data_IF_858938737916
#
_entry.id   IF_858938737916
#
_cell.length_a   1.000
_cell.length_b   1.000
_cell.length_c   1.000
_cell.angle_alpha   90.00
_cell.angle_beta   90.00
_cell.angle_gamma   90.00
#
_symmetry.space_group_name_H-M   'P 1'
#
loop_
_entity.id
_entity.type
_entity.pdbx_description
1 polymer ?
#
# COMPACT_ATOMS: atom_id res chain seq x y z
N UNK A 1 -6.42 20.23 8.52
CA UNK A 1 -5.13 19.66 7.66
C UNK A 1 -6.29 19.03 6.27
N UNK A 2 -7.30 18.09 6.81
CA UNK A 2 -8.15 17.57 5.60
C UNK A 2 -8.71 18.12 4.60
N UNK A 3 -9.27 19.70 4.98
CA UNK A 3 -9.46 20.59 4.11
C UNK A 3 -8.42 20.79 3.00
N UNK A 4 -7.28 20.79 3.33
CA UNK A 4 -5.63 21.55 2.60
C UNK A 4 -5.95 20.00 1.61
N UNK A 5 -6.01 18.80 1.76
CA UNK A 5 -5.58 17.61 1.27
C UNK A 5 -7.02 17.54 0.18
N UNK A 6 -8.08 17.67 0.43
CA UNK A 6 -8.97 17.85 0.04
C UNK A 6 -8.77 19.04 -1.22
N UNK A 7 -9.08 20.17 -0.99
CA UNK A 7 -8.91 21.05 -2.37
C UNK A 7 -7.21 21.01 -2.96
N UNK A 8 -6.48 20.06 -2.75
CA UNK A 8 -5.69 19.41 -3.50
C UNK A 8 -5.64 18.52 -4.59
N UNK A 9 -6.85 17.13 -4.20
CA UNK A 9 -7.11 16.42 -4.67
C UNK A 9 -7.98 17.36 -5.63
N UNK A 10 -9.03 18.25 -5.34
CA UNK A 10 -9.91 19.00 -6.46
C UNK A 10 -9.15 19.65 -7.72
N UNK A 11 -8.18 20.41 -7.22
CA UNK A 11 -7.59 21.21 -7.60
C UNK A 11 -6.53 20.82 -8.87
N UNK A 12 -5.76 19.78 -8.35
CA UNK A 12 -4.54 19.04 -8.72
C UNK A 12 -4.17 17.88 -9.69
N UNK A 13 -5.93 17.13 -8.83
CA UNK A 13 -6.02 15.83 -9.41
C UNK A 13 -7.37 15.65 -10.21
N UNK A 14 -8.08 16.68 -10.09
CA UNK A 14 -9.60 16.63 -10.79
C UNK A 14 -10.58 15.67 -10.53
N UNK A 15 -10.46 15.66 -9.00
CA UNK A 15 -11.44 14.31 -8.58
C UNK A 15 -12.51 15.02 -7.95
N UNK A 16 -13.61 15.33 -8.32
CA UNK A 16 -14.71 16.08 -7.99
C UNK A 16 -15.66 15.24 -7.04
N UNK A 17 -15.28 14.06 -7.27
CA UNK A 17 -16.67 12.94 -6.08
C UNK A 17 -15.49 12.84 -4.49
N UNK A 18 -16.79 13.05 -3.74
CA UNK A 18 -16.36 12.83 -2.56
C UNK A 18 -15.34 11.82 -1.88
N UNK A 19 -14.26 11.90 -1.66
CA UNK A 19 -13.30 10.59 -1.56
C UNK A 19 -13.76 10.47 0.32
N UNK A 20 -13.78 9.23 0.84
CA UNK A 20 -13.98 9.14 2.43
C UNK A 20 -12.45 9.00 3.06
N UNK A 21 -11.62 9.78 3.67
CA UNK A 21 -10.49 9.79 4.30
C UNK A 21 -10.85 9.74 5.93
N UNK A 22 -9.98 8.72 6.08
CA UNK A 22 -10.08 8.49 7.47
C UNK A 22 -9.11 9.27 8.81
N UNK A 23 -8.31 9.57 8.13
CA UNK A 23 -7.17 10.06 9.60
C UNK A 23 -5.91 10.84 8.18
N UNK A 24 -5.58 11.76 8.71
CA UNK A 24 -4.68 13.21 8.04
C UNK A 24 -4.34 13.77 8.95
N UNK A 25 -2.49 13.52 8.82
CA UNK A 25 -1.94 13.87 9.35
C UNK A 25 -0.05 14.51 9.17
N UNK A 26 0.68 15.02 9.57
CA UNK A 26 1.82 15.62 8.92
C UNK A 26 2.51 14.40 9.56
N UNK A 27 3.66 13.80 8.82
CA UNK A 27 4.56 13.21 9.18
C UNK A 27 6.08 12.95 8.78
N UNK A 28 6.77 12.67 10.70
CA UNK A 28 8.13 13.42 10.27
C UNK A 28 8.39 14.13 11.42
N UNK A 29 9.88 14.18 11.45
CA UNK A 29 9.58 15.74 12.49
C UNK A 29 10.22 17.17 11.47
N UNK A 30 9.66 18.20 11.83
CA UNK A 30 9.99 19.66 11.50
C UNK A 30 11.46 19.35 11.07
N UNK A 31 11.86 19.74 9.88
CA UNK A 31 13.22 19.99 9.54
C UNK A 31 13.46 21.14 8.64
N UNK A 32 14.04 22.14 8.99
CA UNK A 32 14.39 23.74 8.17
C UNK A 32 12.99 24.02 7.67
N UNK A 33 13.10 24.60 7.18
CA UNK A 33 11.46 25.26 6.70
C UNK A 33 10.55 24.78 5.41
N UNK A 34 10.87 23.17 5.37
CA UNK A 34 10.64 22.37 4.31
C UNK A 34 9.42 21.84 5.10
N UNK A 35 8.14 21.92 3.86
CA UNK A 35 6.71 21.62 4.63
C UNK A 35 6.97 20.19 4.69
N UNK A 36 6.65 19.43 5.49
CA UNK A 36 6.48 17.92 5.95
C UNK A 36 5.02 17.62 5.35
N UNK A 37 5.76 16.09 4.86
CA UNK A 37 4.22 15.42 4.08
C UNK A 37 3.19 14.86 4.50
N UNK A 38 2.90 14.63 4.48
CA UNK A 38 0.98 14.79 4.63
C UNK A 38 0.67 13.55 4.57
N UNK A 39 0.23 12.96 5.34
CA UNK A 39 -0.38 11.22 5.16
C UNK A 39 -1.53 10.89 5.51
N UNK A 40 -2.25 10.32 4.58
CA UNK A 40 -3.93 10.18 4.48
C UNK A 40 -4.36 9.06 4.03
N UNK A 41 -5.14 8.21 5.05
CA UNK A 41 -5.39 7.11 5.25
C UNK A 41 -7.21 7.08 4.65
N UNK A 42 -7.17 6.36 3.32
CA UNK A 42 -8.41 6.28 2.64
C UNK A 42 -9.24 5.23 3.25
N UNK A 43 -10.15 5.28 3.27
CA UNK A 43 -11.61 4.44 3.96
C UNK A 43 -11.39 3.29 2.49
N UNK A 44 -11.92 3.80 1.43
CA UNK A 44 -12.01 2.56 -0.15
C UNK A 44 -10.62 3.08 -0.58
N UNK A 45 -10.54 1.41 -0.57
CA UNK A 45 -9.14 1.10 -2.17
C UNK A 45 -9.67 1.36 -3.48
N UNK A 46 -10.85 1.75 -3.79
CA UNK A 46 -11.11 2.41 -4.81
C UNK A 46 -10.66 3.83 -5.16
N UNK A 47 -10.91 4.82 -4.10
CA UNK A 47 -10.44 6.02 -3.98
C UNK A 47 -8.90 6.54 -3.98
N UNK A 48 -8.03 5.27 -3.10
CA UNK A 48 -6.47 5.17 -3.48
C UNK A 48 -6.35 4.82 -4.75
N UNK A 49 -7.00 3.69 -5.75
CA UNK A 49 -6.65 4.28 -6.60
C UNK A 49 -6.68 4.88 -7.44
N UNK A 50 -7.96 5.57 -7.44
CA UNK A 50 -8.17 6.53 -8.35
C UNK A 50 -6.89 7.69 -8.03
N UNK A 51 -6.90 8.31 -6.80
CA UNK A 51 -6.01 9.27 -6.47
C UNK A 51 -4.13 8.84 -6.92
N UNK A 52 -4.11 7.43 -7.00
CA UNK A 52 -2.84 7.45 -7.42
C UNK A 52 -2.73 7.53 -8.96
N UNK A 53 -3.99 6.81 -9.63
CA UNK A 53 -3.65 6.91 -11.13
C UNK A 53 -3.74 8.62 -11.82
N UNK A 54 -3.96 9.24 -11.14
CA UNK A 54 -4.52 10.68 -11.62
C UNK A 54 -3.20 11.44 -10.86
N UNK A 55 -2.30 10.36 -10.00
CA UNK A 55 -0.74 11.19 -9.58
C UNK A 55 0.37 11.50 -10.79
N UNK A 56 -0.54 10.96 -12.27
CA UNK A 56 0.91 11.48 -13.29
C UNK A 56 0.24 12.52 -13.53
N UNK A 57 -0.36 13.21 -13.48
CA UNK A 57 -0.50 14.72 -13.51
C UNK A 57 -0.29 15.68 -13.00
N UNK A 58 0.30 15.23 -11.90
CA UNK A 58 1.78 16.01 -11.23
C UNK A 58 2.81 16.16 -11.62
N UNK A 59 3.54 15.23 -12.69
CA UNK A 59 4.69 15.52 -13.49
C UNK A 59 5.07 16.34 -13.59
N UNK A 60 6.33 16.97 -13.52
CA UNK A 60 6.80 18.54 -13.55
C UNK A 60 6.29 19.35 -12.93
N UNK A 61 5.34 19.13 -11.59
CA UNK A 61 4.80 20.10 -10.71
C UNK A 61 5.88 19.80 -9.32
N UNK A 62 5.94 20.73 -8.37
CA UNK A 62 6.74 20.67 -7.10
C UNK A 62 5.76 19.22 -6.12
N UNK A 63 4.74 18.78 -6.76
CA UNK A 63 4.03 18.13 -5.83
C UNK A 63 4.50 16.64 -6.12
N UNK A 64 4.49 15.33 -5.34
CA UNK A 64 4.20 14.18 -5.75
C UNK A 64 3.69 13.42 -4.66
N UNK A 65 2.88 12.54 -5.43
CA UNK A 65 2.29 11.19 -4.47
C UNK A 65 2.89 10.04 -4.12
N UNK A 66 2.96 9.35 -3.47
CA UNK A 66 3.69 7.94 -2.84
C UNK A 66 2.73 7.04 -2.14
N UNK A 67 2.54 5.83 -2.39
CA UNK A 67 2.16 4.92 -1.27
C UNK A 67 3.16 4.45 -0.56
N UNK A 68 2.31 5.00 0.46
CA UNK A 68 3.30 4.13 1.97
C UNK A 68 2.91 2.99 1.83
N UNK A 69 4.38 2.01 2.38
CA UNK A 69 4.04 0.64 2.37
C UNK A 69 4.72 0.67 4.15
N UNK A 70 4.70 -0.72 4.62
CA UNK A 70 5.50 -1.08 6.03
C UNK A 70 6.65 -1.29 5.36
N UNK A 71 7.24 -1.31 6.95
CA UNK A 71 9.22 -1.13 6.74
C UNK A 71 9.91 -2.63 5.90
N UNK A 72 8.78 -3.36 6.47
CA UNK A 72 9.95 -4.74 5.86
C UNK A 72 9.38 -4.63 4.31
N UNK A 73 8.55 -4.33 3.63
CA UNK A 73 8.31 -3.93 2.00
C UNK A 73 9.12 -2.89 1.87
N UNK A 74 9.47 -2.15 2.19
CA UNK A 74 9.84 -0.69 2.26
C UNK A 74 12.22 -1.26 1.86
N UNK A 75 11.86 -2.05 2.48
CA UNK A 75 13.72 -2.30 2.99
C UNK A 75 14.07 -3.39 1.24
N UNK A 76 12.97 -3.98 1.36
CA UNK A 76 12.88 -4.83 0.34
C UNK A 76 12.93 -3.80 -1.07
N UNK A 77 12.44 -2.73 -1.44
CA UNK A 77 12.18 -1.83 -2.47
C UNK A 77 13.52 -1.31 -2.41
N UNK A 78 14.01 -0.50 -1.58
CA UNK A 78 15.36 -0.03 -1.37
C UNK A 78 16.09 -0.77 -2.29
N UNK A 79 16.27 -2.17 -2.12
CA UNK A 79 17.47 -3.02 -2.91
C UNK A 79 16.95 -2.99 -4.01
N UNK A 80 15.67 -3.17 -4.32
CA UNK A 80 15.03 -2.99 -5.81
C UNK A 80 15.15 -1.57 -6.82
N UNK A 81 15.31 -0.84 -5.92
CA UNK A 81 15.41 0.83 -6.31
C UNK A 81 17.09 1.08 -7.45
N UNK A 82 17.84 0.28 -7.19
CA UNK A 82 19.12 0.37 -8.35
C UNK A 82 18.64 -0.41 -9.45
N UNK A 83 18.19 -1.09 -9.37
CA UNK A 83 18.27 -2.52 -10.30
C UNK A 83 17.16 -1.57 -11.19
N UNK A 84 15.88 -1.05 -10.68
CA UNK A 84 14.88 -0.55 -11.42
C UNK A 84 15.57 0.24 -12.54
N UNK A 85 16.24 1.81 -11.82
CA UNK A 85 16.40 2.72 -12.57
C UNK A 85 17.50 1.81 -13.58
N UNK A 86 18.58 1.24 -13.71
CA UNK A 86 19.35 0.46 -14.02
C UNK A 86 18.40 0.23 -15.27
N UNK A 87 17.44 -0.79 -15.23
CA UNK A 87 16.81 -1.73 -16.25
C UNK A 87 16.01 -0.13 -16.97
N UNK A 88 15.51 0.79 -16.29
CA UNK A 88 15.09 1.83 -17.28
C UNK A 88 16.27 2.92 -18.05
N UNK A 89 17.30 3.04 -17.47
CA UNK A 89 18.21 3.68 -18.70
C UNK A 89 18.44 2.58 -19.46
N UNK A 90 18.39 1.71 -19.44
CA UNK A 90 18.67 0.37 -20.69
C UNK A 90 17.53 0.73 -21.84
N UNK A 91 16.25 1.37 -21.47
CA UNK A 91 14.87 1.40 -22.29
C UNK A 91 13.98 -0.12 -22.17
N UNK A 92 14.78 -0.74 -20.86
CA UNK A 92 13.81 -1.72 -20.90
C UNK A 92 12.63 -1.29 -19.69
N UNK A 93 11.27 -1.92 -20.03
CA UNK A 93 9.85 -2.02 -19.51
C UNK A 93 10.49 -2.20 -18.22
N UNK A 94 10.39 -1.42 -16.69
CA UNK A 94 10.90 -1.96 -15.66
C UNK A 94 9.69 -1.80 -14.44
N UNK A 95 8.75 -2.06 -14.16
CA UNK A 95 7.73 -1.87 -13.40
C UNK A 95 7.69 -2.08 -11.55
N UNK A 96 7.69 -1.79 -10.50
CA UNK A 96 8.00 -1.90 -9.07
C UNK A 96 6.96 -2.09 -8.42
N UNK A 97 6.24 -3.41 -8.08
CA UNK A 97 5.09 -3.45 -7.98
C UNK A 97 4.71 -4.64 -6.21
N UNK A 98 4.78 -3.27 -5.70
CA UNK A 98 4.39 -3.74 -3.79
C UNK A 98 6.53 -3.95 -3.76
N UNK A 99 6.67 -4.93 -3.76
CA UNK A 99 7.78 -5.63 -2.84
C UNK A 99 8.91 -6.37 -4.25
N UNK A 100 8.05 -6.16 -5.41
CA UNK A 100 8.04 -7.06 -6.39
C UNK A 100 8.57 -6.16 -7.71
N UNK A 101 9.57 -6.66 -8.04
CA UNK A 101 10.12 -5.87 -9.50
C UNK A 101 9.85 -6.93 -11.16
N UNK A 102 9.23 -6.19 -11.97
CA UNK A 102 9.31 -6.47 -13.33
C UNK A 102 9.55 -6.11 -14.12
N UNK A 103 10.59 -7.29 -14.78
CA UNK A 103 11.44 -6.33 -16.20
C UNK A 103 10.78 -6.88 -17.56
N UNK A 104 10.40 -6.02 -18.68
CA UNK A 104 9.77 -7.14 -19.52
C UNK A 104 8.88 -8.26 -19.39
N UNK A 105 8.28 -7.93 -18.27
CA UNK A 105 7.12 -8.64 -17.46
C UNK A 105 7.41 -10.17 -16.89
N UNK A 106 9.01 -10.48 -16.82
CA UNK A 106 9.43 -10.90 -15.83
C UNK A 106 10.13 -10.88 -14.70
N UNK A 107 9.35 -11.12 -13.35
CA UNK A 107 9.40 -11.25 -12.29
C UNK A 107 11.14 -10.94 -11.89
N UNK A 108 11.81 -10.11 -11.63
CA UNK A 108 13.14 -9.97 -11.13
C UNK A 108 13.39 -10.56 -9.54
N UNK A 109 14.13 -11.65 -9.13
CA UNK A 109 14.19 -11.91 -7.73
C UNK A 109 15.91 -11.62 -7.31
N UNK A 110 15.92 -10.84 -5.82
CA UNK A 110 17.71 -10.77 -5.54
C UNK A 110 17.50 -11.71 -5.05
N UNK A 111 18.63 -12.88 -5.47
CA UNK A 111 19.36 -13.55 -4.68
C UNK A 111 19.96 -12.84 -3.90
N UNK A 112 20.10 -13.02 -2.45
CA UNK A 112 20.45 -12.39 -1.15
C UNK A 112 22.27 -13.30 -1.38
N UNK A 113 22.70 -14.05 -2.30
CA UNK A 113 23.96 -14.30 -2.70
C UNK A 113 24.38 -13.39 -4.23
N UNK A 114 25.43 -12.83 -3.91
CA UNK A 114 26.23 -12.05 -4.94
C UNK A 114 26.63 -12.77 -6.52
N UNK A 115 25.43 -13.83 -7.07
CA UNK A 115 26.00 -14.71 -8.20
C UNK A 115 24.09 -14.69 -8.82
N UNK A 116 24.24 -14.96 -9.96
CA UNK A 116 23.34 -14.89 -10.76
C UNK A 116 21.22 -14.73 -10.58
N UNK A 117 21.14 -13.70 -11.87
CA UNK A 117 20.21 -13.21 -11.92
C UNK A 117 18.97 -14.51 -12.39
N UNK A 118 18.60 -15.31 -11.86
CA UNK A 118 17.55 -15.75 -12.41
C UNK A 118 15.76 -15.90 -13.02
N UNK A 119 15.82 -15.48 -14.14
CA UNK A 119 14.44 -14.76 -14.13
C UNK A 119 13.69 -15.85 -14.49
N UNK A 120 12.83 -15.92 -13.79
CA UNK A 120 11.53 -16.99 -13.46
C UNK A 120 10.81 -16.20 -14.53
N UNK A 121 9.89 -17.37 -15.15
CA UNK A 121 8.74 -16.68 -16.06
C UNK A 121 7.81 -16.47 -15.65
N UNK A 122 7.46 -15.28 -14.44
CA UNK A 122 5.58 -15.55 -13.96
C UNK A 122 5.19 -14.01 -14.66
N UNK A 123 4.20 -14.57 -15.44
CA UNK A 123 3.72 -12.90 -15.87
C UNK A 123 2.95 -12.07 -14.90
N UNK A 124 3.17 -10.61 -14.94
CA UNK A 124 2.97 -9.77 -14.52
C UNK A 124 1.22 -9.96 -14.13
N UNK A 125 0.82 -10.34 -15.38
CA UNK A 125 -1.03 -10.66 -15.17
C UNK A 125 -1.27 -11.68 -14.34
N UNK A 126 -0.57 -12.84 -13.93
CA UNK A 126 -0.59 -13.66 -13.36
C UNK A 126 -0.49 -13.25 -11.91
N UNK A 127 0.03 -12.23 -11.54
CA UNK A 127 0.74 -11.78 -10.12
C UNK A 127 -0.57 -11.23 -9.14
N UNK A 128 -1.22 -10.32 -10.40
CA UNK A 128 -2.49 -9.67 -10.32
C UNK A 128 -3.68 -10.23 -9.86
N UNK A 129 -3.82 -11.89 -10.30
CA UNK A 129 -5.05 -12.59 -10.17
C UNK A 129 -5.14 -13.44 -9.18
N UNK A 130 -3.87 -13.55 -8.80
CA UNK A 130 -3.46 -14.41 -6.79
C UNK A 130 -3.81 -13.85 -5.50
N UNK A 131 -4.93 -13.09 -5.39
CA UNK A 131 -5.58 -13.27 -4.32
C UNK A 131 -5.26 -14.41 -3.63
N UNK A 132 -4.73 -14.37 -2.37
CA UNK A 132 -4.23 -15.47 -1.62
C UNK A 132 -5.74 -16.24 -1.39
N UNK A 133 -6.11 -17.37 -1.75
CA UNK A 133 -7.16 -18.43 -1.49
C UNK A 133 -7.56 -18.05 0.36
N UNK A 134 -8.47 -17.55 0.92
CA UNK A 134 -8.82 -17.38 2.35
C UNK A 134 -8.23 -18.91 2.70
N UNK A 135 -7.31 -19.33 3.40
CA UNK A 135 -6.73 -20.53 3.64
C UNK A 135 -7.60 -20.66 5.03
N UNK A 136 -8.65 -21.57 5.07
CA UNK A 136 -9.57 -22.15 6.30
C UNK A 136 -8.94 -22.11 7.37
N UNK A 137 -9.47 -21.00 8.10
CA UNK A 137 -9.25 -20.75 9.42
C UNK A 137 -10.68 -21.33 10.21
N UNK A 138 -10.42 -22.72 10.60
CA UNK A 138 -11.67 -23.14 11.42
C UNK A 138 -12.14 -21.55 12.53
N UNK A 139 -12.96 -20.92 12.45
CA UNK A 139 -13.06 -20.15 13.94
C UNK A 139 -14.06 -20.95 14.56
N UNK A 140 -12.90 -21.73 15.38
CA UNK A 140 -13.59 -22.28 16.94
C UNK A 140 -14.31 -21.38 17.48
N UNK A 141 -15.73 -21.12 17.45
CA UNK A 141 -16.25 -20.30 18.08
C UNK A 141 -16.32 -21.31 19.53
N UNK A 142 -15.36 -20.37 20.80
CA UNK A 142 -15.39 -21.30 22.21
C UNK A 142 -17.03 -20.44 22.17
N UNK A 143 -18.13 -21.68 22.70
CA UNK A 143 -19.44 -21.44 23.43
C UNK A 143 -18.81 -20.99 24.99
N UNK A 144 -19.11 -19.82 25.58
CA UNK A 144 -18.83 -19.72 27.02
C UNK A 144 -20.43 -20.38 27.50
N UNK A 145 -20.23 -21.53 28.36
CA UNK A 145 -21.35 -22.69 29.11
C UNK A 145 -21.27 -21.18 30.29
N UNK A 146 -22.28 -20.53 30.15
CA UNK A 146 -22.95 -19.91 31.24
C UNK A 146 -23.67 -20.57 32.32
N UNK A 147 -23.25 -21.11 32.80
CA UNK A 147 -24.25 -21.82 34.32
C UNK A 147 -24.46 -21.10 35.34
N UNK A 148 -25.39 -20.36 35.22
CA UNK A 148 -26.21 -19.32 36.32
C UNK A 148 -26.48 -20.19 37.56
N UNK A 149 -26.18 -20.35 38.86
CA UNK A 149 -26.56 -21.12 39.93
C UNK A 149 -28.31 -20.30 40.05
N UNK A 150 -29.06 -21.49 40.14
CA UNK A 150 -30.43 -21.15 40.81
C UNK A 150 -30.27 -20.68 41.73
N UNK A 151 -30.73 -19.56 42.36
CA UNK A 151 -30.77 -19.02 43.77
C UNK A 151 -32.56 -19.30 44.10
N UNK A 152 -32.74 -20.40 44.54
CA UNK A 152 -33.82 -20.69 45.41
C UNK A 152 -33.70 -19.69 46.61
N UNK A 153 -35.36 -18.77 46.70
CA UNK A 153 -35.76 -18.11 47.68
C UNK A 153 -36.59 -18.65 48.45
N UNK A 154 -36.48 -18.87 49.80
CA UNK A 154 -37.41 -19.09 51.01
C UNK A 154 -38.27 -18.27 51.58
N UNK A 155 -39.43 -18.41 51.53
CA UNK A 155 -39.94 -17.18 52.43
C UNK A 155 -40.01 -17.20 53.95
N UNK A 156 -39.92 -16.47 54.20
CA UNK A 156 -40.61 -15.95 55.87
C UNK A 156 -40.79 -14.76 55.46
#
# INVERSE_FOLDING_TARGET
MEIKLRTFIFEKLGIEHKIEIGNVHRFGKRYNDRPRPIVARFLYHKDLRMVLDQATWLKNTPFGIHQQFPKPIEDKRRKLYPVLKDAKRQGKHAVLVRDKLFINGSQYFVDDTDEATHVNRISYRDSLLTTPKEADRPYKRQRRSDSSPLVTGNAY
#
